data_IF_458593004947
#
_entry.id   IF_458593004947
#
_cell.length_a   1.000
_cell.length_b   1.000
_cell.length_c   1.000
_cell.angle_alpha   90.00
_cell.angle_beta   90.00
_cell.angle_gamma   90.00
#
_symmetry.space_group_name_H-M   'P 1'
#
loop_
_entity.id
_entity.type
_entity.pdbx_description
1 polymer ?
#
# COMPACT_ATOMS: atom_id res chain seq x y z
N UNK A 1 -13.57 2.99 -4.15
CA UNK A 1 -12.74 4.26 -4.07
C UNK A 1 -12.54 4.79 -2.96
N UNK A 2 -11.86 4.97 -1.95
CA UNK A 2 -11.54 5.86 -0.69
C UNK A 2 -10.78 7.03 -0.54
N UNK A 3 -11.54 8.01 -0.55
CA UNK A 3 -10.10 9.64 -0.48
C UNK A 3 -10.14 10.38 1.07
N UNK A 4 -8.81 10.84 1.13
CA UNK A 4 -8.97 11.56 1.95
C UNK A 4 -8.86 13.38 1.82
N UNK A 5 -9.14 14.00 2.42
CA UNK A 5 -9.60 14.75 2.14
C UNK A 5 -7.89 15.77 2.04
N UNK A 6 -8.24 16.75 1.10
CA UNK A 6 -6.70 17.51 1.04
C UNK A 6 -6.05 18.01 2.14
N UNK A 7 -6.39 18.56 3.08
CA UNK A 7 -6.10 18.05 4.78
C UNK A 7 -5.79 17.15 5.36
N UNK A 8 -5.72 16.07 5.65
CA UNK A 8 -5.49 15.10 6.25
C UNK A 8 -3.96 14.94 6.41
N UNK A 9 -4.43 14.34 7.91
CA UNK A 9 -3.37 14.68 8.61
C UNK A 9 -2.22 13.20 8.88
N UNK A 10 -1.06 13.14 9.31
CA UNK A 10 -0.31 11.78 9.03
C UNK A 10 -1.27 10.78 9.65
N UNK A 11 -1.82 10.84 10.96
CA UNK A 11 -2.58 10.24 11.50
C UNK A 11 -3.92 9.84 10.69
N UNK A 12 -4.60 10.86 10.26
CA UNK A 12 -5.35 10.21 9.28
C UNK A 12 -4.85 8.94 8.01
N UNK A 13 -4.22 9.81 7.44
CA UNK A 13 -3.28 8.59 6.60
C UNK A 13 -2.93 7.60 6.93
N UNK A 14 -1.87 7.49 8.37
CA UNK A 14 -1.31 5.94 9.00
C UNK A 14 -2.84 5.43 9.05
N UNK A 15 -3.86 5.61 9.72
CA UNK A 15 -5.09 4.72 9.98
C UNK A 15 -5.77 4.22 8.37
N UNK A 16 -5.49 5.09 7.33
CA UNK A 16 -5.80 4.33 6.21
C UNK A 16 -5.12 3.62 5.57
N UNK A 17 -3.73 3.12 5.64
CA UNK A 17 -2.87 2.21 5.42
C UNK A 17 -2.96 1.07 6.58
N UNK A 18 -3.14 1.47 7.68
CA UNK A 18 -3.66 0.56 8.24
C UNK A 18 -5.45 -0.43 8.25
N UNK A 19 -6.12 0.38 7.98
CA UNK A 19 -7.21 -0.57 7.37
C UNK A 19 -7.10 -1.28 6.25
N UNK A 20 -6.49 -0.55 5.20
CA UNK A 20 -6.15 -1.29 4.07
C UNK A 20 -4.96 -2.58 4.02
N UNK A 21 -4.38 -2.43 4.99
CA UNK A 21 -3.27 -3.83 5.59
C UNK A 21 -4.24 -4.87 6.34
N UNK A 22 -5.38 -4.27 7.27
CA UNK A 22 -6.59 -5.14 7.82
C UNK A 22 -7.22 -5.82 6.67
N UNK A 23 -7.75 -5.69 6.10
CA UNK A 23 -8.23 -5.76 4.44
C UNK A 23 -7.95 -7.24 3.70
N UNK A 24 -6.38 -6.81 3.32
CA UNK A 24 -5.54 -7.49 2.96
C UNK A 24 -5.14 -8.53 4.17
N UNK A 25 -5.36 -8.92 5.22
CA UNK A 25 -5.20 -9.69 6.51
C UNK A 25 -6.20 -10.95 6.07
N UNK A 26 -7.20 -10.13 6.16
CA UNK A 26 -8.41 -10.60 5.78
C UNK A 26 -8.32 -11.69 4.24
N UNK A 27 -7.66 -11.42 3.68
CA UNK A 27 -7.69 -11.58 2.00
C UNK A 27 -8.57 -11.47 1.20
N UNK A 28 -9.24 -10.00 1.42
CA UNK A 28 -10.05 -9.25 0.80
C UNK A 28 -9.68 -8.37 -0.22
N UNK A 29 -8.81 -8.97 -1.29
CA UNK A 29 -7.90 -8.67 -2.51
C UNK A 29 -8.88 -7.51 -3.32
N UNK A 30 -10.27 -7.81 -3.20
CA UNK A 30 -10.45 -7.01 -4.57
C UNK A 30 -11.54 -5.58 -3.73
N UNK A 31 -11.52 -5.83 -2.69
CA UNK A 31 -12.34 -4.67 -1.50
C UNK A 31 -10.78 -3.64 -1.47
N UNK A 32 -9.73 -4.22 -1.19
CA UNK A 32 -8.61 -3.80 -0.98
C UNK A 32 -7.84 -3.04 -2.25
N UNK A 33 -8.53 -3.57 -3.62
CA UNK A 33 -8.06 -2.77 -4.24
C UNK A 33 -9.22 -1.28 -4.89
N UNK A 34 -10.43 -1.86 -4.51
CA UNK A 34 -10.97 -0.48 -4.56
C UNK A 34 -10.90 0.51 -3.41
N UNK A 35 -10.00 -0.15 -2.90
CA UNK A 35 -9.79 0.87 -1.66
C UNK A 35 -9.02 2.13 -2.35
N UNK A 36 -8.08 1.76 -3.38
CA UNK A 36 -7.37 2.72 -4.26
C UNK A 36 -7.85 3.66 -5.52
N UNK A 37 -7.46 4.16 -5.72
CA UNK A 37 -7.80 5.22 -6.78
C UNK A 37 -7.35 4.23 -8.13
N UNK A 38 -7.94 4.16 -9.31
CA UNK A 38 -7.49 3.50 -10.84
C UNK A 38 -6.31 4.73 -11.10
N UNK A 39 -5.55 4.38 -11.17
CA UNK A 39 -4.46 4.89 -12.16
C UNK A 39 -4.48 6.23 -12.25
N UNK A 40 -3.79 6.89 -11.30
CA UNK A 40 -3.33 8.57 -11.58
C UNK A 40 -2.48 8.28 -11.99
N UNK A 41 -1.21 7.53 -12.81
CA UNK A 41 -0.33 8.17 -13.21
C UNK A 41 -1.15 8.32 -14.88
N UNK A 42 -0.29 9.41 -15.75
CA UNK A 42 -0.78 10.22 -16.77
C UNK A 42 -0.16 9.21 -18.24
N UNK A 43 0.78 8.50 -17.72
CA UNK A 43 1.49 7.49 -18.78
C UNK A 43 0.94 6.10 -18.55
N UNK A 44 -0.32 6.55 -19.45
CA UNK A 44 -1.26 5.37 -19.70
C UNK A 44 0.06 4.10 -20.08
N UNK A 45 0.14 3.09 -19.35
CA UNK A 45 0.42 1.26 -20.03
C UNK A 45 0.26 0.47 -19.01
N UNK A 46 -1.05 0.08 -18.95
CA UNK A 46 -1.28 -1.46 -18.94
C UNK A 46 -0.96 -2.27 -17.56
N UNK A 47 -0.69 -1.52 -16.39
CA UNK A 47 -1.10 -2.70 -15.17
C UNK A 47 -2.27 -2.39 -13.95
N UNK A 48 -2.67 -2.40 -14.24
CA UNK A 48 -4.49 -2.37 -13.40
C UNK A 48 -3.66 -3.22 -11.93
N UNK A 49 -4.13 -2.77 -10.91
CA UNK A 49 -4.06 -3.66 -9.53
C UNK A 49 -5.71 -4.37 -9.42
N UNK A 50 -5.66 -5.61 -9.64
CA UNK A 50 -6.54 -6.09 -9.36
C UNK A 50 -6.27 -6.83 -8.25
N UNK A 51 -7.53 -8.04 -7.41
CA UNK A 51 -7.20 -8.34 -6.24
C UNK A 51 -6.55 -10.01 -6.85
N UNK A 52 -6.31 -10.53 -7.62
CA UNK A 52 -5.48 -11.70 -8.19
C UNK A 52 -3.87 -11.17 -8.41
N UNK A 53 -3.47 -9.80 -8.67
CA UNK A 53 -2.17 -9.33 -9.20
C UNK A 53 -1.77 -9.86 -7.23
N UNK A 54 -2.69 -8.53 -6.76
CA UNK A 54 -2.46 -8.49 -5.19
C UNK A 54 -2.16 -9.49 -4.42
N UNK A 55 -2.75 -10.56 -4.42
CA UNK A 55 -2.88 -11.53 -4.03
C UNK A 55 -1.52 -12.53 -4.55
N UNK A 56 -1.50 -12.62 -5.57
CA UNK A 56 -0.50 -13.45 -6.44
C UNK A 56 1.19 -12.70 -5.64
N UNK A 57 1.30 -11.18 -5.59
CA UNK A 57 2.42 -10.44 -5.02
C UNK A 57 2.79 -11.02 -3.84
N UNK A 58 1.50 -10.53 -2.61
CA UNK A 58 1.35 -10.66 -1.53
C UNK A 58 1.85 -12.39 -1.14
N UNK A 59 0.71 -13.16 -1.98
CA UNK A 59 1.39 -14.72 -1.03
C UNK A 59 2.95 -15.19 -1.79
N UNK A 60 3.19 -14.88 -2.70
CA UNK A 60 4.54 -15.21 -3.49
C UNK A 60 5.60 -13.75 -3.42
N UNK A 61 5.59 -12.86 -1.28
CA UNK A 61 6.64 -12.29 -1.49
C UNK A 61 7.27 -11.48 -2.03
N UNK A 62 6.77 -10.80 -2.88
CA UNK A 62 6.69 -9.53 -4.08
C UNK A 62 7.08 -10.42 -5.54
N UNK A 63 7.13 -11.67 -5.58
CA UNK A 63 6.84 -12.19 -7.22
C UNK A 63 5.85 -12.38 -7.54
N UNK A 64 6.15 -12.88 -8.76
CA UNK A 64 4.79 -13.28 -9.89
C UNK A 64 4.58 -15.12 -9.48
N UNK A 65 5.80 -15.35 -8.83
CA UNK A 65 5.47 -16.88 -8.66
C UNK A 65 6.18 -17.21 -7.54
N UNK A 66 6.36 -18.34 -6.59
CA UNK A 66 6.68 -18.64 -5.34
C UNK A 66 7.90 -19.11 -5.49
N UNK A 67 8.82 -19.12 -4.54
CA UNK A 67 10.41 -18.77 -4.48
C UNK A 67 10.22 -20.55 -4.55
N UNK A 68 11.24 -21.12 -5.17
CA UNK A 68 11.12 -22.78 -5.40
C UNK A 68 11.89 -23.25 -4.24
N UNK A 69 12.62 -22.48 -3.71
CA UNK A 69 13.77 -23.15 -2.35
C UNK A 69 12.54 -22.83 -1.15
N UNK A 70 11.09 -22.05 -1.14
CA UNK A 70 10.31 -21.59 0.06
C UNK A 70 9.09 -22.10 -0.46
N UNK A 71 8.24 -22.90 0.30
CA UNK A 71 7.21 -23.52 -0.24
C UNK A 71 6.03 -22.35 0.20
N UNK A 72 6.62 -21.64 1.41
CA UNK A 72 5.54 -20.78 1.97
C UNK A 72 4.75 -19.94 1.51
N UNK A 73 3.56 -19.84 1.94
CA UNK A 73 2.76 -18.52 1.14
C UNK A 73 2.64 -17.32 2.57
N UNK A 74 2.85 -16.21 2.15
CA UNK A 74 3.08 -14.95 2.89
C UNK A 74 1.55 -14.40 3.11
N UNK A 75 1.55 -13.33 4.05
CA UNK A 75 -0.07 -13.19 4.34
C UNK A 75 -0.06 -11.81 4.83
N UNK A 76 -0.55 -10.50 4.94
CA UNK A 76 -0.56 -9.15 5.73
C UNK A 76 -1.05 -9.91 6.97
N UNK A 77 0.00 -9.71 8.18
CA UNK A 77 -0.38 -9.76 9.32
C UNK A 77 -1.36 -8.30 9.71
N UNK A 78 -2.45 -8.33 10.59
CA UNK A 78 -3.59 -7.31 10.78
C UNK A 78 -2.28 -6.26 12.04
N UNK A 79 -2.37 -5.15 11.52
CA UNK A 79 -1.77 -4.05 12.76
C UNK A 79 -2.65 -4.15 13.88
N UNK A 80 -1.83 -4.79 14.87
CA UNK A 80 -2.76 -4.87 16.46
C UNK A 80 -1.85 -3.28 17.11
N UNK A 81 -2.50 -3.37 18.52
CA UNK A 81 -2.34 -2.96 19.44
C UNK A 81 -0.70 -2.75 19.55
N UNK A 82 -0.07 -4.21 19.64
CA UNK A 82 0.93 -4.46 19.92
C UNK A 82 2.38 -4.14 19.15
N UNK A 83 2.20 -4.49 17.44
CA UNK A 83 2.89 -3.77 16.77
C UNK A 83 2.65 -2.57 16.01
N UNK A 84 1.69 -1.63 16.71
CA UNK A 84 1.66 -0.64 16.22
C UNK A 84 2.68 -0.03 16.20
N UNK A 85 3.60 0.40 16.98
CA UNK A 85 4.51 1.17 17.31
C UNK A 85 5.65 0.48 16.69
N UNK A 86 6.21 -0.76 15.86
CA UNK A 86 6.95 -1.07 15.30
C UNK A 86 6.48 -0.70 13.73
N UNK A 87 5.51 -1.04 13.20
CA UNK A 87 5.05 -0.17 12.29
C UNK A 87 5.19 0.53 11.87
N UNK A 88 4.70 1.85 12.92
CA UNK A 88 5.00 3.44 12.34
C UNK A 88 5.78 3.46 12.23
N UNK A 89 7.08 3.17 12.50
CA UNK A 89 8.53 3.19 12.54
C UNK A 89 9.06 2.93 11.22
N UNK A 90 8.39 2.04 10.62
CA UNK A 90 8.97 1.58 9.19
C UNK A 90 7.93 2.13 8.22
N UNK A 91 6.46 2.92 8.95
CA UNK A 91 6.20 3.81 8.13
C UNK A 91 6.34 5.48 7.83
N UNK A 92 7.11 5.39 6.59
CA UNK A 92 7.08 6.91 6.19
C UNK A 92 6.09 7.79 5.23
N UNK A 93 5.95 8.85 5.53
CA UNK A 93 5.44 9.57 5.10
C UNK A 93 6.01 11.17 4.35
N UNK A 94 5.85 11.44 3.20
CA UNK A 94 6.95 12.53 2.87
C UNK A 94 6.24 13.01 1.82
N UNK A 95 6.45 14.75 1.66
CA UNK A 95 5.38 15.37 0.52
C UNK A 95 6.82 14.81 -0.39
N UNK A 96 6.09 14.76 -1.81
CA UNK A 96 6.87 14.48 -2.84
C UNK A 96 6.46 15.52 -4.09
N UNK A 97 7.83 16.61 -4.04
CA UNK A 97 7.48 17.71 -5.09
C UNK A 97 6.95 16.92 -6.47
N UNK A 98 6.23 17.80 -7.28
CA UNK A 98 5.76 17.69 -8.50
C UNK A 98 7.34 17.84 -9.52
N UNK A 99 7.76 17.32 -10.40
CA UNK A 99 9.08 17.56 -11.21
C UNK A 99 8.36 18.31 -12.81
N UNK A 100 7.31 18.63 -12.77
CA UNK A 100 6.40 18.40 -14.07
C UNK A 100 5.72 20.60 -13.07
N UNK A 101 6.31 21.20 -14.33
CA UNK A 101 5.75 22.68 -13.59
C UNK A 101 4.29 23.11 -14.12
N UNK A 102 3.99 24.02 -12.86
CA UNK A 102 3.09 24.94 -12.84
C UNK A 102 1.30 24.71 -12.16
N UNK A 103 1.28 23.24 -11.52
CA UNK A 103 0.43 23.50 -10.53
C UNK A 103 1.26 23.15 -8.86
N UNK A 104 0.77 24.14 -8.13
CA UNK A 104 1.22 24.09 -6.84
C UNK A 104 1.65 22.40 -5.99
N UNK A 105 2.31 21.62 -5.65
CA UNK A 105 2.49 20.71 -4.51
C UNK A 105 0.95 19.86 -4.23
N UNK A 106 1.14 18.92 -3.72
CA UNK A 106 0.04 18.09 -3.24
C UNK A 106 0.09 16.73 -3.47
N UNK A 107 1.31 16.06 -3.94
CA UNK A 107 1.44 14.73 -3.81
C UNK A 107 2.68 14.30 -2.76
N UNK A 108 1.68 13.09 -1.98
CA UNK A 108 2.11 12.43 -0.51
C UNK A 108 2.84 11.24 -0.77
N UNK A 109 4.17 10.78 -0.71
CA UNK A 109 4.68 9.46 -1.16
C UNK A 109 4.91 8.71 0.49
N UNK A 110 3.56 7.65 0.22
CA UNK A 110 3.71 6.72 1.49
C UNK A 110 4.74 5.14 1.39
N UNK A 111 5.74 5.24 2.31
CA UNK A 111 6.44 3.89 2.31
C UNK A 111 6.19 3.48 3.41
N UNK A 112 5.70 1.96 3.13
CA UNK A 112 5.40 1.24 4.36
C UNK A 112 5.57 0.09 4.09
N UNK A 113 6.46 -0.55 5.10
CA UNK A 113 6.81 -2.25 5.49
C UNK A 113 5.66 -2.71 5.76
N UNK A 114 4.64 -3.66 5.08
CA UNK A 114 3.85 -4.55 5.52
C UNK A 114 4.38 -5.67 6.65
N UNK A 115 3.48 -5.90 7.83
CA UNK A 115 4.10 -7.03 8.75
C UNK A 115 3.39 -8.20 8.19
N UNK A 116 4.21 -9.06 7.36
CA UNK A 116 3.74 -10.29 6.81
C UNK A 116 4.28 -11.22 7.69
N UNK A 117 3.28 -12.51 7.45
CA UNK A 117 3.16 -13.70 8.96
C UNK A 117 3.31 -14.52 7.38
N UNK A 118 4.04 -15.93 7.65
CA UNK A 118 3.63 -17.09 7.17
C UNK A 118 2.86 -18.15 7.09
N UNK A 119 2.61 -19.09 6.85
CA UNK A 119 1.67 -20.35 6.84
C UNK A 119 1.93 -20.80 8.68
N UNK A 120 3.07 -20.41 9.23
CA UNK A 120 3.30 -20.80 10.61
C UNK A 120 3.32 -19.71 11.62
N UNK A 121 2.68 -18.50 10.61
CA UNK A 121 2.66 -17.43 11.98
C UNK A 121 4.25 -16.97 12.30
N UNK A 122 5.54 -17.10 11.81
CA UNK A 122 6.15 -15.97 11.53
C UNK A 122 6.57 -14.80 11.51
N UNK A 123 6.27 -14.31 11.67
CA UNK A 123 6.42 -12.25 11.25
C UNK A 123 7.47 -12.20 10.48
N UNK A 124 7.42 -11.20 9.42
CA UNK A 124 8.40 -11.24 8.16
C UNK A 124 8.18 -9.54 8.24
N UNK A 125 8.69 -8.72 7.86
CA UNK A 125 8.67 -7.17 7.17
C UNK A 125 9.33 -6.58 6.07
N UNK A 126 10.01 -7.07 5.36
CA UNK A 126 10.76 -6.95 4.16
C UNK A 126 9.84 -6.68 2.90
N UNK A 127 8.57 -6.81 3.03
CA UNK A 127 8.03 -6.75 2.13
C UNK A 127 7.29 -4.86 2.10
N UNK A 128 7.78 -3.89 1.21
CA UNK A 128 7.57 -2.60 1.10
C UNK A 128 6.36 -2.58 -0.18
N UNK A 129 5.48 -1.13 0.81
CA UNK A 129 4.44 -1.46 -0.36
C UNK A 129 4.89 0.86 -0.68
N UNK A 130 4.46 1.11 -1.64
CA UNK A 130 5.24 2.28 -2.29
C UNK A 130 3.74 2.92 -2.33
N UNK A 131 3.21 3.83 -2.08
CA UNK A 131 1.45 4.46 -2.40
C UNK A 131 2.33 6.11 -2.50
N UNK A 132 1.16 6.49 -3.46
CA UNK A 132 0.77 7.94 -3.90
C UNK A 132 -0.46 8.60 -3.34
N UNK A 133 -0.34 9.88 -2.52
CA UNK A 133 -2.08 9.96 -2.26
C UNK A 133 -1.36 11.56 -3.92
N UNK A 134 -2.65 11.31 -4.16
CA UNK A 134 -3.04 12.66 -5.38
C UNK A 134 -4.12 13.24 -5.26
N UNK A 135 -4.11 14.56 -5.30
CA UNK A 135 -5.39 15.26 -5.62
C UNK A 135 -6.21 14.74 -6.75
N UNK A 136 -7.66 14.52 -6.60
CA UNK A 136 -8.03 14.53 -7.26
C UNK A 136 -9.38 15.06 -7.45
N UNK A 137 -9.80 16.22 -6.53
CA UNK A 137 -10.53 16.87 -7.01
C UNK A 137 -10.60 18.27 -6.05
N UNK A 138 -11.23 19.17 -5.94
CA UNK A 138 -11.04 20.01 -5.34
C UNK A 138 -10.41 20.25 -3.61
N UNK A 139 -10.74 19.46 -2.86
CA UNK A 139 -11.04 19.26 -1.40
C UNK A 139 -11.10 17.78 -1.18
N UNK A 140 -9.99 16.52 -2.52
CA UNK A 140 -9.68 15.27 -2.30
C UNK A 140 -8.81 14.70 -2.62
N UNK A 141 -8.39 13.53 -2.12
CA UNK A 141 -6.46 13.11 -2.35
C UNK A 141 -7.58 11.52 -2.55
N UNK A 142 -6.98 10.82 -3.94
CA UNK A 142 -6.72 9.57 -4.29
C UNK A 142 -5.86 8.82 -3.76
N UNK A 143 -6.00 7.44 -3.44
CA UNK A 143 -4.26 6.67 -3.12
C UNK A 143 -4.19 5.84 -4.43
N UNK A 144 -2.67 5.95 -4.58
CA UNK A 144 -2.40 5.04 -6.08
C UNK A 144 -1.35 4.02 -5.42
N UNK A 145 -1.74 2.89 -5.52
CA UNK A 145 -0.84 2.28 -5.15
C UNK A 145 0.08 1.72 -6.20
N UNK A 146 1.89 2.07 -6.14
CA UNK A 146 2.84 2.11 -6.96
C UNK A 146 3.06 1.02 -7.59
N UNK A 147 3.98 0.22 -6.07
CA UNK A 147 4.41 -0.94 -5.96
C UNK A 147 4.08 -1.76 -4.87
N UNK A 148 4.35 -3.13 -5.05
CA UNK A 148 4.46 -4.11 -3.24
C UNK A 148 5.73 -5.02 -3.69
N UNK A 149 6.64 -4.88 -3.31
CA UNK A 149 7.66 -5.82 -3.37
C UNK A 149 8.67 -5.69 -2.35
N UNK A 150 9.66 -6.82 -2.59
CA UNK A 150 11.13 -6.71 -1.26
C UNK A 150 12.14 -5.97 -1.47
N UNK A 151 12.56 -5.21 -0.72
CA UNK A 151 13.65 -4.38 -0.68
C UNK A 151 15.06 -5.08 -1.18
#
# INVERSE_FOLDING_TARGET
MRTLPVTASDDEIKQWVRDWIAILGEERYDEAVEMLHPNLSRYGQYDFWTGERLKTILRHYGLHKPIPEDPRVFRPAPVDDAMRHEFEKHLKIYPRPSLESDWTIDNVSILVDMPLRDDNGVFLSDMTAEMMLRRVGESEMGVELLSAHVM
#
